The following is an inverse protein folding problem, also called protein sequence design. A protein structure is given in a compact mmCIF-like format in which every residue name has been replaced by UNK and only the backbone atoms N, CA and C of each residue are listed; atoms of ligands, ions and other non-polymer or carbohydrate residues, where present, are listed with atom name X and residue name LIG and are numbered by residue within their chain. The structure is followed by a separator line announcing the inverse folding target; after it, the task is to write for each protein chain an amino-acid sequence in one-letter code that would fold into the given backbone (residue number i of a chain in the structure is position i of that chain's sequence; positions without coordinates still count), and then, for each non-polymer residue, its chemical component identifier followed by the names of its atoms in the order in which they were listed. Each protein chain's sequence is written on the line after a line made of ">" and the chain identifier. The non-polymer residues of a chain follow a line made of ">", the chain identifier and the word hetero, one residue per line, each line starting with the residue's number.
data_IF_707756922089
#
_entry.id   IF_707756922089
#
_cell.length_a   1.000
_cell.length_b   1.000
_cell.length_c   1.000
_cell.angle_alpha   90.00
_cell.angle_beta   90.00
_cell.angle_gamma   90.00
#
_symmetry.space_group_name_H-M   'P 1'
#
loop_
_entity.id
_entity.type
_entity.pdbx_description
1 polymer ?
#
# COMPACT_ATOMS: atom_id res chain seq x y z
N UNK A 1 2.32 27.67 -12.29
CA UNK A 1 2.43 26.97 -10.79
C UNK A 1 2.12 25.70 -11.15
N UNK A 2 2.62 24.36 -10.45
CA UNK A 2 2.42 23.50 -10.23
C UNK A 2 0.82 22.82 -10.01
N UNK A 3 1.01 21.51 -10.56
CA UNK A 3 -0.25 21.04 -9.61
C UNK A 3 -0.40 20.52 -8.17
N UNK A 4 -1.71 21.08 -7.40
CA UNK A 4 -1.48 20.84 -5.31
C UNK A 4 -2.41 19.29 -5.82
N UNK A 5 -2.00 18.36 -4.89
CA UNK A 5 -2.82 16.95 -5.07
C UNK A 5 -3.29 16.93 -3.42
N UNK A 6 -4.32 16.03 -3.59
CA UNK A 6 -4.79 15.59 -2.20
C UNK A 6 -4.39 14.70 -1.66
N UNK A 7 -3.84 13.86 -2.64
CA UNK A 7 -3.33 12.51 -2.61
C UNK A 7 -2.53 11.83 -3.66
N UNK A 8 -1.52 11.10 -3.43
CA UNK A 8 -0.77 9.67 -4.31
C UNK A 8 -1.46 8.92 -3.75
N UNK A 9 -2.26 7.40 -4.27
CA UNK A 9 -2.06 6.03 -3.84
C UNK A 9 -1.67 5.24 -4.89
N UNK A 10 -0.54 4.26 -3.81
CA UNK A 10 0.43 3.50 -4.88
C UNK A 10 0.08 2.36 -4.20
N UNK A 11 -0.63 0.93 -4.80
CA UNK A 11 -0.62 -0.13 -5.16
C UNK A 11 -2.55 -0.07 -4.53
N UNK A 12 -3.53 -0.25 -5.35
CA UNK A 12 -4.99 0.32 -4.74
C UNK A 12 -5.21 -1.09 -4.73
N UNK A 13 -5.19 -2.50 -5.15
CA UNK A 13 -6.18 -3.51 -5.33
C UNK A 13 -7.50 -2.88 -6.14
N UNK A 14 -8.62 -3.54 -5.37
CA UNK A 14 -10.28 -3.04 -6.19
C UNK A 14 -11.00 -3.28 -4.37
N UNK A 15 -10.17 -2.64 -3.74
CA UNK A 15 -10.73 -2.27 -2.49
C UNK A 15 -10.09 -1.56 -0.87
N UNK A 16 -10.64 -0.82 0.13
CA UNK A 16 -9.57 -0.11 0.86
C UNK A 16 -8.76 0.80 0.47
N UNK A 17 -9.50 1.56 -0.82
CA UNK A 17 -8.74 2.75 -1.40
C UNK A 17 -8.93 3.93 -0.89
N UNK A 18 -8.16 5.09 -1.29
CA UNK A 18 -8.10 6.70 -1.22
C UNK A 18 -9.38 6.56 -2.52
N UNK A 19 -8.81 6.39 -3.87
CA UNK A 19 -9.80 6.38 -4.56
C UNK A 19 -11.74 6.25 -4.76
N UNK A 20 -12.10 5.26 -3.78
CA UNK A 20 -13.19 4.84 -3.31
C UNK A 20 -13.92 6.16 -2.79
N UNK A 21 -13.06 6.13 -1.65
CA UNK A 21 -13.79 7.26 -0.24
C UNK A 21 -13.54 8.58 -0.56
N UNK A 22 -12.20 9.02 -1.69
CA UNK A 22 -12.71 10.49 -1.79
C UNK A 22 -13.36 10.81 -2.09
N UNK A 23 -13.80 12.49 -1.88
CA UNK A 23 -14.84 13.69 -2.52
C UNK A 23 -14.43 13.37 -3.90
N UNK A 24 -15.76 14.24 -4.84
CA UNK A 24 -15.46 14.03 -5.97
C UNK A 24 -14.37 15.70 -6.74
N UNK A 25 -14.67 16.84 -5.40
CA UNK A 25 -13.56 17.37 -5.61
C UNK A 25 -12.20 17.48 -5.21
N UNK A 26 -11.71 16.36 -4.60
CA UNK A 26 -10.10 15.99 -4.56
C UNK A 26 -9.48 15.24 -5.79
N UNK A 27 -8.22 15.97 -6.02
CA UNK A 27 -7.28 15.86 -6.88
C UNK A 27 -6.61 14.28 -6.14
N UNK A 28 -6.21 13.48 -7.40
CA UNK A 28 -5.08 12.51 -6.86
C UNK A 28 -4.82 11.97 -8.25
N UNK A 29 -3.97 10.30 -7.95
CA UNK A 29 -3.35 10.09 -8.59
C UNK A 29 -3.61 8.60 -7.88
N UNK A 30 -4.24 7.09 -8.40
CA UNK A 30 -4.47 5.90 -8.25
C UNK A 30 -3.12 5.23 -8.95
N UNK A 31 -1.99 4.61 -8.59
CA UNK A 31 -1.52 3.85 -9.51
C UNK A 31 -1.31 2.27 -8.86
N UNK A 32 -1.76 0.79 -9.88
CA UNK A 32 -2.48 -0.38 -10.14
C UNK A 32 -1.32 -0.65 -10.88
N UNK A 33 -0.50 -2.32 -10.39
CA UNK A 33 0.24 -2.63 -11.95
C UNK A 33 -1.30 -3.85 -12.10
N UNK A 34 -2.04 -4.29 -11.82
CA UNK A 34 -3.09 -4.87 -12.34
C UNK A 34 -4.20 -3.82 -12.95
N UNK A 35 -4.40 -3.83 -14.14
CA UNK A 35 -5.25 -3.31 -14.94
C UNK A 35 -7.08 -3.53 -14.26
N UNK A 36 -7.31 -5.21 -14.19
CA UNK A 36 -8.66 -5.33 -14.21
C UNK A 36 -8.99 -4.88 -12.71
N UNK A 37 -8.34 -4.52 -11.94
CA UNK A 37 -8.64 -3.84 -10.33
C UNK A 37 -9.07 -2.73 -10.51
N UNK A 38 -7.65 -2.06 -11.27
CA UNK A 38 -7.64 -0.69 -11.43
C UNK A 38 -9.01 -0.17 -12.12
N UNK A 39 -9.53 -1.34 -13.35
CA UNK A 39 -10.94 -0.73 -14.05
C UNK A 39 -11.66 -0.84 -12.74
N UNK A 40 -12.13 -1.66 -11.87
CA UNK A 40 -13.17 -1.69 -11.19
C UNK A 40 -13.56 -0.95 -10.23
N UNK A 41 -12.34 0.31 -10.04
CA UNK A 41 -12.12 1.24 -9.12
C UNK A 41 -13.13 2.15 -9.87
N UNK A 42 -14.05 3.10 -8.96
CA UNK A 42 -14.38 4.16 -9.91
C UNK A 42 -13.98 5.44 -10.46
N UNK A 43 -14.86 5.83 -11.29
CA UNK A 43 -14.22 6.87 -12.06
C UNK A 43 -14.52 8.43 -11.91
N UNK A 44 -13.73 8.93 -11.66
CA UNK A 44 -13.90 10.04 -10.88
C UNK A 44 -13.34 11.27 -11.78
N UNK A 45 -13.55 12.78 -11.79
CA UNK A 45 -13.23 13.26 -12.81
C UNK A 45 -11.52 13.61 -12.82
N UNK A 46 -11.48 14.11 -11.40
CA UNK A 46 -10.26 14.69 -10.64
C UNK A 46 -9.49 13.35 -10.58
N UNK A 47 -9.38 12.87 -10.86
CA UNK A 47 -8.32 11.38 -10.30
C UNK A 47 -7.76 10.82 -11.28
N UNK A 48 -6.75 11.01 -11.62
CA UNK A 48 -5.72 10.09 -12.71
C UNK A 48 -5.53 8.52 -12.34
N UNK A 49 -5.89 7.50 -12.77
CA UNK A 49 -5.31 6.53 -12.67
C UNK A 49 -4.28 5.89 -13.78
N UNK A 50 -3.51 5.04 -13.03
CA UNK A 50 -2.36 4.86 -13.93
C UNK A 50 -1.99 3.36 -13.58
N UNK A 51 -2.11 2.77 -14.40
CA UNK A 51 -2.12 0.77 -15.00
C UNK A 51 -0.46 0.67 -14.77
N UNK A 52 0.34 0.22 -13.63
CA UNK A 52 1.43 -0.02 -13.60
C UNK A 52 2.46 -0.02 -12.71
N UNK A 53 3.36 -0.41 -12.02
CA UNK A 53 4.22 -0.81 -10.58
C UNK A 53 5.11 0.70 -10.66
N UNK A 54 5.47 1.59 -9.40
CA UNK A 54 6.59 2.12 -8.92
C UNK A 54 7.14 1.26 -9.01
N UNK A 55 8.65 1.84 -8.77
CA UNK A 55 9.80 0.85 -8.28
C UNK A 55 10.92 1.94 -8.25
N UNK A 56 12.01 1.88 -7.53
CA UNK A 56 12.96 2.38 -6.31
C UNK A 56 13.91 2.47 -7.63
N UNK A 57 14.35 1.28 -8.56
CA UNK A 57 15.68 1.70 -9.60
C UNK A 57 14.89 1.95 -11.37
N UNK A 58 15.99 2.91 -11.79
CA UNK A 58 15.63 3.35 -13.04
C UNK A 58 15.87 2.76 -14.07
N UNK A 59 16.51 1.80 -14.04
CA UNK A 59 16.64 0.91 -14.92
C UNK A 59 15.83 -0.53 -15.05
N UNK A 60 14.66 -0.37 -13.97
CA UNK A 60 13.73 -1.22 -13.95
C UNK A 60 12.51 -0.67 -14.75
N UNK A 61 12.71 -1.27 -16.35
CA UNK A 61 11.15 -0.82 -17.24
C UNK A 61 10.08 -1.72 -17.20
N UNK A 62 10.16 -2.55 -16.87
CA UNK A 62 9.33 -3.55 -16.33
C UNK A 62 9.14 -4.52 -15.32
N UNK A 63 8.41 -4.95 -15.11
CA UNK A 63 8.70 -6.28 -13.82
C UNK A 63 7.45 -7.16 -13.92
N UNK A 64 7.79 -8.04 -13.44
CA UNK A 64 6.71 -9.30 -13.19
C UNK A 64 6.11 -9.07 -12.21
N UNK A 65 4.49 -9.18 -12.28
CA UNK A 65 3.56 -9.01 -10.73
C UNK A 65 3.13 -10.39 -10.56
N UNK A 66 2.86 -11.14 -9.80
CA UNK A 66 2.30 -12.37 -9.18
C UNK A 66 0.79 -12.15 -8.36
N UNK A 67 -0.42 -12.54 -9.00
CA UNK A 67 -1.61 -12.88 -8.69
C UNK A 67 -2.31 -13.43 -8.73
N UNK A 68 -3.60 -14.24 -8.08
CA UNK A 68 -4.17 -14.74 -8.03
C UNK A 68 -5.73 -14.14 -8.99
N UNK A 69 -6.32 -14.51 -9.84
CA UNK A 69 -7.29 -14.09 -10.49
C UNK A 69 -8.67 -14.42 -9.55
N UNK A 70 -9.67 -12.99 -9.44
CA UNK A 70 -10.12 -13.02 -8.86
C UNK A 70 -11.25 -14.58 -8.88
N UNK A 71 -11.58 -14.87 -10.15
CA UNK A 71 -12.03 -16.08 -10.36
C UNK A 71 -11.56 -17.64 -9.94
N UNK A 72 -10.25 -17.44 -10.07
CA UNK A 72 -9.81 -18.79 -9.21
C UNK A 72 -9.44 -19.06 -8.03
N UNK A 73 -10.12 -17.58 -7.12
CA UNK A 73 -9.96 -17.48 -5.61
C UNK A 73 -11.41 -18.11 -5.53
N UNK A 74 -12.33 -17.27 -5.99
CA UNK A 74 -13.55 -17.89 -5.77
C UNK A 74 -13.91 -19.86 -6.24
N UNK A 75 -13.61 -20.41 -7.51
CA UNK A 75 -13.82 -21.40 -8.06
C UNK A 75 -12.57 -22.28 -7.14
N UNK A 76 -11.37 -21.98 -6.57
CA UNK A 76 -10.92 -22.74 -5.53
C UNK A 76 -11.43 -22.51 -3.90
N UNK A 77 -12.57 -21.77 -3.96
CA UNK A 77 -12.63 -21.51 -2.02
C UNK A 77 -11.77 -21.25 -1.83
N UNK A 78 -11.03 -19.78 -1.80
CA UNK A 78 -9.71 -19.88 -1.16
C UNK A 78 -10.30 -18.18 -0.70
N UNK A 79 -10.08 -17.67 0.38
CA UNK A 79 -10.27 -16.60 0.99
C UNK A 79 -10.27 -15.34 0.65
N UNK A 80 -11.66 -14.84 0.76
CA UNK A 80 -11.79 -13.49 -0.32
C UNK A 80 -10.70 -12.09 -0.38
N UNK A 81 -10.00 -12.27 1.01
CA UNK A 81 -8.79 -10.85 0.72
C UNK A 81 -7.48 -11.49 0.78
N UNK A 82 -7.10 -12.90 -0.08
CA UNK A 82 -6.42 -12.95 -0.73
C UNK A 82 -6.07 -12.69 -2.33
N UNK A 83 -7.20 -11.37 -2.67
CA UNK A 83 -6.78 -10.96 -3.78
C UNK A 83 -6.02 -9.80 -3.39
N UNK A 84 -6.01 -9.11 -2.40
CA UNK A 84 -4.76 -8.23 -1.73
C UNK A 84 -3.61 -8.50 -1.90
N UNK A 85 -3.38 -9.64 -1.38
CA UNK A 85 -2.38 -10.86 -1.77
C UNK A 85 -1.16 -10.31 -2.96
N UNK A 86 -1.42 -9.29 -3.68
CA UNK A 86 -0.56 -9.19 -4.98
C UNK A 86 0.85 -8.59 -4.92
N UNK A 87 1.82 -9.55 -5.68
CA UNK A 87 3.14 -8.85 -4.87
C UNK A 87 3.78 -8.43 -6.84
N UNK A 88 4.94 -7.54 -6.60
CA UNK A 88 5.71 -7.54 -7.98
C UNK A 88 7.06 -7.69 -7.11
N UNK A 89 7.69 -8.20 -8.53
CA UNK A 89 9.26 -8.44 -8.37
C UNK A 89 8.94 -9.96 -7.79
N UNK A 90 8.52 -10.44 -6.86
CA UNK A 90 8.33 -11.55 -6.54
C UNK A 90 7.02 -12.32 -5.92
N UNK A 91 6.89 -13.78 -5.73
CA UNK A 91 5.64 -13.75 -5.06
C UNK A 91 5.25 -13.79 -4.06
N UNK A 92 4.06 -13.19 -3.61
CA UNK A 92 3.85 -13.13 -2.53
C UNK A 92 4.39 -14.43 -1.30
N UNK A 93 4.36 -14.18 -0.28
CA UNK A 93 4.46 -15.13 0.95
C UNK A 93 3.41 -16.06 0.81
N UNK A 94 1.91 -15.37 0.96
CA UNK A 94 0.63 -16.51 1.01
C UNK A 94 0.61 -17.40 -0.10
N UNK A 95 1.02 -17.03 -1.92
CA UNK A 95 1.29 -17.90 -2.54
C UNK A 95 2.11 -19.14 -2.70
N UNK A 96 3.26 -18.71 -1.92
CA UNK A 96 4.08 -19.97 -1.63
C UNK A 96 3.62 -20.55 -0.38
N UNK A 97 2.72 -20.70 0.88
CA UNK A 97 2.20 -20.98 1.84
C UNK A 97 1.01 -20.49 2.55
N UNK A 98 -0.11 -21.06 1.83
CA UNK A 98 -1.33 -20.70 2.12
C UNK A 98 -1.92 -22.09 2.13
N UNK A 99 -2.54 -21.59 3.44
CA UNK A 99 -2.69 -20.90 4.79
C UNK A 99 -1.36 -21.19 5.30
N UNK A 100 -1.04 -19.54 6.10
CA UNK A 100 0.29 -19.61 6.76
C UNK A 100 -0.77 -20.63 8.12
N UNK A 101 0.01 -21.55 8.78
CA UNK A 101 -0.41 -22.19 10.21
C UNK A 101 -0.92 -21.00 10.87
N UNK A 102 -2.22 -21.44 11.26
CA UNK A 102 -3.44 -20.69 12.35
C UNK A 102 -2.27 -20.37 13.41
N UNK A 103 -1.44 -21.14 13.78
CA UNK A 103 -1.33 -20.76 15.58
C UNK A 103 -0.18 -19.44 15.34
N UNK A 104 0.28 -18.59 14.07
CA UNK A 104 0.62 -17.45 14.32
C UNK A 104 0.10 -16.65 13.48
N UNK A 105 -1.43 -16.73 13.39
CA UNK A 105 -2.22 -15.77 13.28
C UNK A 105 -3.08 -15.66 14.58
N UNK A 106 -3.62 -13.95 14.88
CA UNK A 106 -4.40 -14.00 15.66
C UNK A 106 -5.32 -14.57 15.67
N UNK A 107 -6.15 -15.26 16.49
CA UNK A 107 -7.32 -16.21 16.96
C UNK A 107 -8.88 -15.59 16.40
N UNK A 108 -8.63 -14.33 16.60
CA UNK A 108 -10.09 -13.02 16.24
C UNK A 108 -10.22 -13.33 14.76
N UNK A 109 -9.10 -13.14 13.64
CA UNK A 109 -9.22 -13.13 11.80
C UNK A 109 -10.26 -14.26 11.47
N UNK A 110 -9.95 -16.16 12.44
CA UNK A 110 -10.37 -16.83 11.41
C UNK A 110 -11.28 -17.59 11.77
N UNK A 111 -11.40 -17.92 12.77
CA UNK A 111 -12.58 -18.52 13.83
C UNK A 111 -11.68 -19.96 13.92
N UNK A 112 -12.31 -21.31 14.62
CA UNK A 112 -12.03 -22.43 14.85
C UNK A 112 -11.14 -23.33 13.56
N UNK A 113 -10.86 -23.06 12.72
CA UNK A 113 -10.59 -23.53 11.48
C UNK A 113 -9.45 -24.09 11.66
N UNK A 114 -9.24 -24.84 13.00
CA UNK A 114 -8.03 -25.61 13.36
C UNK A 114 -6.68 -26.53 12.43
N UNK A 115 -7.36 -27.01 11.34
CA UNK A 115 -6.53 -27.71 10.33
C UNK A 115 -6.98 -27.85 9.05
N UNK A 116 -6.48 -26.82 8.38
CA UNK A 116 -6.33 -26.20 7.08
C UNK A 116 -4.56 -26.76 6.65
N UNK A 117 -4.53 -27.83 5.47
CA UNK A 117 -3.22 -27.69 4.95
C UNK A 117 -2.66 -26.76 4.30
N UNK A 118 -1.32 -26.65 4.82
CA UNK A 118 -0.58 -25.66 4.02
C UNK A 118 -0.92 -25.77 2.50
N UNK A 119 -1.02 -24.89 1.83
CA UNK A 119 -1.07 -25.20 -0.03
C UNK A 119 -0.35 -24.37 -0.61
N UNK A 120 0.85 -24.66 -1.40
CA UNK A 120 1.60 -23.97 -2.42
C UNK A 120 0.88 -23.86 -3.33
N UNK A 121 0.13 -22.47 -3.75
CA UNK A 121 -0.45 -22.08 -4.53
C UNK A 121 0.34 -21.73 -6.02
N UNK A 122 1.69 -21.47 -5.83
CA UNK A 122 2.30 -20.87 -6.98
C UNK A 122 2.77 -22.43 -7.95
N UNK A 123 2.95 -23.72 -6.35
CA UNK A 123 3.24 -24.72 -7.41
C UNK A 123 2.09 -25.76 -8.31
N UNK A 124 0.54 -25.54 -7.47
CA UNK A 124 -0.26 -25.81 -7.97
C UNK A 124 -0.98 -25.18 -9.45
N UNK A 125 0.34 -23.93 -9.73
CA UNK A 125 -0.40 -23.01 -11.10
C UNK A 125 -1.29 -22.04 -11.13
N UNK A 126 -2.33 -21.71 -10.14
CA UNK A 126 -3.24 -21.03 -9.44
C UNK A 126 -2.51 -19.59 -9.32
N UNK A 127 -1.25 -19.00 -9.14
CA UNK A 127 -0.98 -17.68 -9.43
C UNK A 127 -0.50 -17.37 -10.54
N UNK A 128 -0.83 -16.51 -10.94
CA UNK A 128 -0.54 -15.93 -12.65
C UNK A 128 0.58 -14.85 -12.48
N UNK A 129 1.28 -14.87 -13.76
CA UNK A 129 2.26 -13.83 -13.42
C UNK A 129 1.77 -12.51 -14.57
N UNK A 130 2.06 -11.40 -14.58
CA UNK A 130 1.75 -10.43 -15.47
C UNK A 130 2.90 -9.49 -15.69
N UNK A 131 3.73 -9.18 -16.71
CA UNK A 131 4.76 -8.11 -16.80
C UNK A 131 4.29 -6.75 -17.26
N UNK A 132 4.10 -5.86 -16.34
CA UNK A 132 3.47 -4.42 -15.82
C UNK A 132 4.84 -3.35 -16.29
N UNK A 133 4.47 -2.08 -17.09
CA UNK A 133 5.49 -1.26 -16.92
C UNK A 133 5.76 -0.60 -15.68
N UNK A 134 6.76 0.02 -15.52
CA UNK A 134 7.46 0.45 -14.40
C UNK A 134 7.54 2.13 -14.28
N UNK A 135 7.20 2.66 -12.79
CA UNK A 135 7.65 4.40 -13.48
C UNK A 135 8.61 4.46 -12.04
N UNK A 136 9.25 5.34 -11.95
CA UNK A 136 9.75 6.18 -10.96
C UNK A 136 8.38 7.12 -10.32
N UNK A 137 8.72 7.65 -8.99
CA UNK A 137 7.79 8.13 -8.36
C UNK A 137 8.37 9.85 -8.71
N UNK A 138 9.67 10.04 -9.32
CA UNK A 138 10.02 11.47 -10.16
C UNK A 138 9.22 11.78 -11.50
N UNK A 139 9.14 10.19 -12.16
CA UNK A 139 8.51 10.44 -13.46
C UNK A 139 6.93 11.12 -12.88
N UNK A 140 6.33 10.29 -12.29
CA UNK A 140 4.77 10.94 -11.59
C UNK A 140 4.82 12.39 -11.80
N UNK A 141 5.50 12.59 -10.83
CA UNK A 141 5.82 14.18 -10.25
C UNK A 141 5.81 14.76 -11.22
N UNK A 142 7.17 14.78 -12.29
CA UNK A 142 7.38 15.74 -13.56
C UNK A 142 6.15 15.65 -14.76
N UNK A 143 5.21 14.08 -15.03
CA UNK A 143 4.85 14.32 -15.89
C UNK A 143 3.22 15.06 -15.51
N UNK A 144 3.28 15.03 -14.25
CA UNK A 144 1.85 15.75 -14.03
C UNK A 144 2.31 16.84 -13.18
N UNK A 145 3.30 18.05 -13.31
CA UNK A 145 3.54 19.03 -13.05
C UNK A 145 3.20 19.18 -11.44
N UNK A 146 3.31 18.04 -10.50
CA UNK A 146 3.19 18.26 -9.17
C UNK A 146 3.76 18.85 -8.25
N UNK A 147 3.34 19.91 -7.97
CA UNK A 147 4.23 20.59 -7.12
C UNK A 147 4.10 20.50 -5.70
N UNK A 148 2.97 19.85 -4.99
CA UNK A 148 2.97 19.15 -3.51
C UNK A 148 2.00 18.03 -3.44
N UNK A 149 1.56 17.19 -2.54
CA UNK A 149 0.66 15.91 -2.49
C UNK A 149 0.83 16.10 -0.80
N UNK A 150 -0.53 16.62 -0.48
CA UNK A 150 -1.44 16.35 1.09
C UNK A 150 -0.96 14.96 1.56
N UNK A 151 -1.36 13.86 1.25
CA UNK A 151 -1.66 12.52 1.61
C UNK A 151 -0.58 11.85 0.11
N UNK A 152 0.30 10.79 0.62
CA UNK A 152 1.12 9.83 0.12
C UNK A 152 0.43 8.50 0.82
N UNK A 153 0.18 7.53 0.29
CA UNK A 153 -0.47 6.19 0.50
C UNK A 153 0.40 5.08 -0.35
N UNK A 154 1.06 4.43 0.30
CA UNK A 154 2.29 3.15 -0.43
C UNK A 154 1.19 1.63 0.74
N UNK A 155 0.88 1.20 -0.66
CA UNK A 155 0.49 -0.26 -0.20
C UNK A 155 0.67 -1.13 -1.23
N UNK A 156 2.27 -2.16 -1.38
CA UNK A 156 2.56 -2.35 -2.09
C UNK A 156 3.07 -4.08 -1.39
N UNK A 157 2.44 -4.47 -0.88
CA UNK A 157 2.84 -6.06 0.04
C UNK A 157 4.49 -6.43 -0.60
N UNK A 158 4.79 -5.24 0.23
CA UNK A 158 6.68 -5.73 0.87
C UNK A 158 7.35 -4.93 0.15
N UNK A 159 7.22 -3.90 -1.02
CA UNK A 159 8.05 -3.22 -1.14
C UNK A 159 7.99 -1.67 -0.42
N UNK A 160 6.81 -1.08 0.23
CA UNK A 160 6.89 -0.14 0.72
C UNK A 160 8.01 0.55 1.35
N UNK A 161 8.98 0.18 2.51
CA UNK A 161 10.24 0.48 2.74
C UNK A 161 11.38 1.06 1.73
N UNK A 162 11.25 0.09 0.59
CA UNK A 162 12.56 -0.03 -0.64
C UNK A 162 11.60 1.95 -1.29
N UNK A 163 10.40 1.47 -1.57
CA UNK A 163 9.82 2.86 -2.42
C UNK A 163 9.58 3.99 -1.68
N UNK A 164 9.38 3.96 -0.56
CA UNK A 164 9.72 4.82 0.52
C UNK A 164 10.67 5.84 0.56
N UNK A 165 11.87 4.81 0.91
CA UNK A 165 13.08 4.93 0.25
C UNK A 165 13.53 6.14 -0.41
N UNK A 166 13.63 5.59 -1.68
CA UNK A 166 13.59 6.37 -2.92
C UNK A 166 12.64 7.41 -3.25
N UNK A 167 11.31 7.70 -2.33
CA UNK A 167 10.43 8.73 -2.11
C UNK A 167 11.46 9.78 -1.69
N UNK A 168 11.65 9.49 -0.63
CA UNK A 168 12.42 10.53 0.44
C UNK A 168 13.63 11.10 -0.51
N UNK A 169 14.61 10.08 -1.27
CA UNK A 169 15.65 10.52 -1.84
C UNK A 169 15.31 11.64 -2.79
N UNK A 170 14.26 11.53 -3.54
CA UNK A 170 13.40 12.56 -4.63
C UNK A 170 13.07 13.97 -3.76
N UNK A 171 12.81 13.75 -2.83
CA UNK A 171 12.15 15.06 -1.89
C UNK A 171 13.23 15.44 -1.40
N UNK A 172 14.36 15.25 -0.97
CA UNK A 172 15.80 15.60 -0.64
C UNK A 172 16.17 16.69 -1.68
N UNK A 173 16.56 15.50 -2.67
CA UNK A 173 16.78 16.05 -4.10
C UNK A 173 16.44 17.24 -4.89
N UNK A 174 15.15 17.44 -4.83
CA UNK A 174 14.35 18.62 -5.39
C UNK A 174 13.54 19.06 -5.16
N UNK A 175 14.29 19.31 -3.71
CA UNK A 175 13.86 20.54 -2.59
C UNK A 175 12.68 20.79 -2.40
N UNK A 176 11.69 19.91 -2.96
CA UNK A 176 9.91 20.09 -2.65
C UNK A 176 9.61 19.86 -1.38
N UNK A 177 7.95 20.47 -1.09
CA UNK A 177 7.56 20.33 0.06
C UNK A 177 7.03 18.43 0.22
N UNK A 178 7.79 17.74 1.27
CA UNK A 178 7.22 16.43 1.73
C UNK A 178 5.44 16.59 1.80
N UNK A 179 5.29 15.63 1.87
CA UNK A 179 3.59 15.08 2.11
C UNK A 179 3.65 15.34 3.55
N UNK A 180 2.43 16.12 3.83
CA UNK A 180 1.79 16.31 5.56
C UNK A 180 1.67 15.21 6.04
N UNK A 181 1.25 13.99 5.49
CA UNK A 181 0.43 12.75 5.43
C UNK A 181 1.62 11.53 4.68
N UNK A 182 1.94 10.49 5.64
CA UNK A 182 2.30 9.05 4.68
C UNK A 182 2.00 8.06 5.43
N UNK A 183 1.12 7.29 4.91
CA UNK A 183 0.61 5.96 5.15
C UNK A 183 1.41 5.28 4.56
N UNK A 184 1.81 4.00 4.67
CA UNK A 184 2.40 3.22 4.81
C UNK A 184 2.99 1.36 5.22
N UNK A 185 2.54 0.48 5.13
CA UNK A 185 2.51 -0.63 5.65
C UNK A 185 3.76 -1.01 6.03
N UNK A 186 3.70 -1.54 7.67
CA UNK A 186 5.38 -2.28 8.44
C UNK A 186 4.87 -3.17 8.47
N UNK A 187 4.10 -3.97 8.06
CA UNK A 187 4.04 -5.64 8.53
C UNK A 187 5.25 -6.57 7.88
N UNK A 188 4.54 -7.87 8.00
CA UNK A 188 6.06 -9.13 8.37
C UNK A 188 6.20 -8.92 6.55
N UNK A 189 5.89 -8.63 5.20
CA UNK A 189 6.15 -9.13 4.15
C UNK A 189 7.27 -7.59 3.83
N UNK A 190 7.63 -6.59 4.65
CA UNK A 190 9.01 -5.76 4.65
C UNK A 190 9.66 -6.46 5.60
N UNK A 191 10.62 -6.73 5.19
CA UNK A 191 11.96 -6.65 6.33
C UNK A 191 12.27 -5.33 7.36
N UNK A 192 12.09 -5.92 8.93
CA UNK A 192 12.07 -5.31 9.91
C UNK A 192 13.16 -4.10 9.92
N UNK A 193 14.28 -4.32 9.77
CA UNK A 193 15.51 -3.87 10.06
C UNK A 193 15.33 -2.09 8.31
N UNK A 194 14.33 -3.05 7.38
CA UNK A 194 14.06 -1.66 6.26
C UNK A 194 13.48 -0.66 7.41
N UNK A 195 11.90 -1.33 7.44
CA UNK A 195 11.18 -0.52 8.42
C UNK A 195 11.60 0.53 9.57
N UNK A 196 12.56 -0.36 10.10
CA UNK A 196 12.92 0.25 10.91
C UNK A 196 13.54 1.88 10.76
N UNK A 197 14.33 1.42 10.16
CA UNK A 197 15.59 2.63 9.05
C UNK A 197 14.60 3.72 8.66
N UNK A 198 13.36 2.80 7.92
CA UNK A 198 12.52 4.33 7.08
C UNK A 198 11.63 5.49 8.29
N UNK A 199 11.52 4.54 9.14
CA UNK A 199 10.87 5.50 10.55
C UNK A 199 12.08 6.29 10.95
N UNK A 200 12.93 5.43 11.30
CA UNK A 200 14.57 6.92 11.64
C UNK A 200 14.67 8.08 10.73
N UNK A 201 14.51 7.07 9.77
CA UNK A 201 14.37 8.87 8.60
C UNK A 201 13.74 9.58 8.30
N UNK A 202 12.23 9.05 8.88
CA UNK A 202 10.80 9.97 8.54
C UNK A 202 10.70 10.99 9.66
N UNK A 203 11.62 10.31 11.28
CA UNK A 203 12.00 10.99 12.47
C UNK A 203 12.40 12.47 12.36
N UNK A 204 14.06 12.35 11.25
CA UNK A 204 14.52 13.37 11.06
C UNK A 204 13.94 14.13 10.09
N UNK A 205 13.01 13.83 9.10
CA UNK A 205 11.78 14.86 8.49
C UNK A 205 11.17 15.98 9.31
N UNK A 206 11.01 15.54 10.65
CA UNK A 206 9.91 15.95 11.62
C UNK A 206 8.59 15.69 11.54
N UNK A 207 8.27 14.16 11.15
CA UNK A 207 7.63 13.42 11.38
C UNK A 207 7.24 12.84 12.88
N UNK A 208 5.98 12.66 12.95
CA UNK A 208 5.52 11.73 14.01
C UNK A 208 5.04 10.40 13.58
N UNK A 209 5.35 9.32 14.16
CA UNK A 209 5.23 8.03 13.80
C UNK A 209 3.85 7.59 14.53
N UNK A 210 3.06 7.34 14.13
CA UNK A 210 2.02 6.68 14.89
C UNK A 210 1.39 5.24 14.20
N UNK A 211 1.00 4.11 15.20
CA UNK A 211 0.82 3.25 14.59
C UNK A 211 -0.40 2.75 15.19
N UNK A 212 -0.86 1.37 13.90
CA UNK A 212 -2.43 2.07 14.22
C UNK A 212 -2.34 0.13 14.42
N UNK A 213 -3.55 -0.51 15.00
CA UNK A 213 -3.59 -2.08 15.19
C UNK A 213 -4.42 -2.54 13.90
N UNK A 214 -4.57 -1.99 12.94
CA UNK A 214 -5.42 -2.09 11.90
C UNK A 214 -7.07 -1.77 12.39
N UNK A 215 -7.53 -1.08 13.44
CA UNK A 215 -8.31 -1.59 14.28
C UNK A 215 -8.86 0.54 14.20
N UNK A 216 -10.04 1.08 14.07
CA UNK A 216 -9.80 1.91 13.40
C UNK A 216 -10.06 3.49 14.17
N UNK A 217 -9.34 3.19 15.24
CA UNK A 217 -9.53 4.42 16.55
C UNK A 217 -8.26 4.58 17.32
N UNK A 218 -7.36 4.12 17.09
CA UNK A 218 -6.19 3.66 18.10
C UNK A 218 -5.47 3.85 17.33
N UNK A 219 -4.97 5.13 16.48
CA UNK A 219 -3.53 5.84 16.55
C UNK A 219 -2.70 5.75 17.67
N UNK A 220 -1.67 5.13 18.12
CA UNK A 220 -0.71 5.44 19.26
C UNK A 220 0.61 5.54 18.59
N UNK A 221 1.09 6.44 19.96
CA UNK A 221 2.74 6.81 19.69
C UNK A 221 3.49 5.31 19.31
N UNK A 222 4.07 5.61 18.24
CA UNK A 222 4.87 4.02 17.94
C UNK A 222 5.77 3.37 18.78
N UNK A 223 5.39 2.15 19.25
CA UNK A 223 6.44 1.35 20.18
C UNK A 223 6.74 0.13 19.22
N UNK A 224 7.92 0.15 19.33
CA UNK A 224 9.20 -0.72 18.74
C UNK A 224 8.81 -2.56 18.92
N UNK A 225 7.65 -2.36 20.35
CA UNK A 225 7.24 -4.06 20.39
C UNK A 225 6.05 -3.93 19.58
N UNK A 226 5.56 -2.92 19.03
CA UNK A 226 4.07 -2.92 18.26
C UNK A 226 4.21 -3.13 16.55
N UNK A 227 5.21 -3.57 16.21
CA UNK A 227 5.64 -4.09 14.59
C UNK A 227 4.81 -5.14 14.67
N UNK A 228 3.36 -5.48 14.47
CA UNK A 228 2.72 -6.02 14.02
C UNK A 228 2.06 -6.12 12.91
N UNK A 229 1.67 -7.32 12.24
CA UNK A 229 1.19 -7.95 10.91
C UNK A 229 0.38 -6.69 9.63
N UNK A 230 -0.38 -5.85 10.90
CA UNK A 230 -1.23 -4.96 10.34
C UNK A 230 -1.23 -3.63 10.16
N UNK A 231 -0.01 -3.65 10.65
CA UNK A 231 0.30 -1.95 10.94
C UNK A 231 0.63 -0.90 10.34
N UNK A 232 -0.44 -0.31 9.90
CA UNK A 232 -0.08 0.82 9.35
C UNK A 232 0.59 2.27 10.05
N UNK A 233 1.70 2.35 9.75
CA UNK A 233 2.61 3.58 10.10
C UNK A 233 1.57 5.23 9.54
N UNK A 234 1.02 6.18 10.24
CA UNK A 234 0.63 7.70 9.97
C UNK A 234 1.74 8.17 10.00
N UNK A 235 2.16 9.12 9.71
CA UNK A 235 3.16 9.95 10.03
C UNK A 235 2.20 11.61 9.36
N UNK A 236 1.80 12.25 10.37
CA UNK A 236 1.66 13.15 11.12
C UNK A 236 2.46 14.52 11.16
N UNK A 237 2.72 15.73 10.19
CA UNK A 237 3.04 16.24 10.50
C UNK A 237 2.43 17.94 11.07
N UNK A 238 2.22 18.38 11.98
CA UNK A 238 1.46 18.53 13.18
C UNK A 238 0.87 19.82 12.66
N UNK A 239 -0.06 20.44 11.98
CA UNK A 239 -0.72 21.33 11.63
C UNK A 239 -1.72 21.20 10.75
N UNK A 240 -2.09 19.91 10.41
CA UNK A 240 -2.78 19.42 9.84
C UNK A 240 -3.79 18.03 9.81
N UNK A 241 -3.80 18.51 11.03
CA UNK A 241 -4.64 16.48 11.39
C UNK A 241 -6.39 16.79 10.90
N UNK A 242 -7.06 17.27 10.73
CA UNK A 242 -8.42 17.67 10.63
C UNK A 242 -8.56 16.77 9.26
N UNK A 243 -8.21 17.10 7.72
CA UNK A 243 -8.47 16.60 6.86
C UNK A 243 -8.29 15.05 6.49
N UNK A 244 -6.62 14.86 6.78
CA UNK A 244 -6.16 13.69 6.59
C UNK A 244 -6.84 12.53 8.02
N UNK A 245 -7.38 12.62 9.25
CA UNK A 245 -8.33 12.06 9.69
C UNK A 245 -9.44 11.70 9.50
N UNK A 246 -10.12 12.67 8.29
CA UNK A 246 -11.37 12.01 7.87
C UNK A 246 -11.40 10.82 7.07
N UNK A 247 -9.82 10.92 6.20
CA UNK A 247 -9.55 9.93 5.13
C UNK A 247 -9.64 9.09 5.78
N UNK A 248 -8.51 8.73 6.79
CA UNK A 248 -8.09 8.15 7.34
C UNK A 248 -8.86 6.90 8.17
N UNK A 249 -9.65 7.76 8.82
CA UNK A 249 -11.10 7.49 9.12
C UNK A 249 -11.93 6.52 8.62
N UNK A 250 -12.27 6.55 6.79
CA UNK A 250 -12.90 6.54 6.43
C UNK A 250 -12.21 5.32 5.50
N UNK A 251 -11.37 4.77 5.42
CA UNK A 251 -10.09 3.72 5.10
C UNK A 251 -10.17 2.59 6.20
N UNK A 252 -10.40 3.25 7.21
CA UNK A 252 -10.45 2.34 7.92
C UNK A 252 -12.02 1.60 8.96
N UNK A 253 -13.11 2.40 8.19
CA UNK A 253 -14.09 2.43 9.01
C UNK A 253 -15.59 1.63 8.16
N UNK A 254 -14.91 1.32 6.97
CA UNK A 254 -15.86 0.95 5.71
C UNK A 254 -16.02 -1.22 5.64
N UNK A 255 -15.11 -1.40 6.36
CA UNK A 255 -14.87 -3.45 6.87
C UNK A 255 -15.78 -3.59 7.94
N UNK A 256 -17.08 -3.08 8.04
CA UNK A 256 -18.19 -3.37 8.77
C UNK A 256 -19.30 -3.95 7.82
#
# INVERSE_FOLDING_TARGET
>A
MGQILDFIEIGTSDYDTILESCYDFQKGISIEPLKFYLDNLPNKSNVVKINGALVSDKNIKTIKTYYIDPKDIEENNLEWWIRGCNSVGKPHDFHINYPLNYDDFPKWHWGDKSKIETKNLLSQGIVQTLEVPCFLYSDIMTQYDIEYVDLLKIDTEGQDASLLNSILDYYENSKKKLPDTILFETNGHNKLEDSIQIIKRLETFGYELLTGDGSTDNFTKFDKEHLSFDSKAVLIKKNRIKINKEIIHRLFNEVN
#
